data_IF_611860072485
#
_entry.id   IF_611860072485
#
_cell.length_a   1.000
_cell.length_b   1.000
_cell.length_c   1.000
_cell.angle_alpha   90.00
_cell.angle_beta   90.00
_cell.angle_gamma   90.00
#
_symmetry.space_group_name_H-M   'P 1'
#
loop_
_entity.id
_entity.type
_entity.pdbx_description
1 polymer ?
#
# COMPACT_ATOMS: atom_id res chain seq x y z
N UNK A 1 -29.97 -17.98 -64.89
CA UNK A 1 -28.47 -17.58 -64.67
C UNK A 1 -28.08 -16.29 -64.77
N UNK A 2 -27.69 -15.43 -63.75
CA UNK A 2 -27.76 -13.86 -64.03
C UNK A 2 -26.16 -14.14 -64.89
N UNK A 3 -26.00 -12.86 -66.34
CA UNK A 3 -24.44 -12.84 -66.49
C UNK A 3 -23.86 -12.04 -65.76
N UNK A 4 -22.66 -12.33 -66.02
CA UNK A 4 -21.22 -12.12 -65.21
C UNK A 4 -20.90 -10.31 -65.27
N UNK A 5 -21.71 -9.73 -65.64
CA UNK A 5 -21.36 -8.25 -66.07
C UNK A 5 -20.83 -7.31 -64.91
N UNK A 6 -19.14 -7.13 -64.73
CA UNK A 6 -19.00 -6.49 -63.08
C UNK A 6 -18.72 -4.91 -63.45
N UNK A 7 -19.50 -4.21 -64.58
CA UNK A 7 -18.67 -2.86 -64.95
C UNK A 7 -19.94 -2.12 -63.85
N UNK A 8 -19.17 -1.02 -63.33
CA UNK A 8 -20.02 -0.07 -62.28
C UNK A 8 -21.14 0.56 -62.80
N UNK A 9 -22.47 0.26 -62.49
CA UNK A 9 -24.19 0.75 -62.71
C UNK A 9 -23.93 2.46 -63.47
N UNK A 10 -24.43 2.54 -64.26
CA UNK A 10 -25.03 4.13 -65.22
C UNK A 10 -26.72 4.37 -64.55
N UNK A 11 -26.81 4.99 -64.56
CA UNK A 11 -28.04 6.10 -64.22
C UNK A 11 -29.15 5.13 -65.40
N UNK A 12 -28.85 4.89 -66.47
CA UNK A 12 -29.90 3.44 -67.22
C UNK A 12 -29.52 2.64 -66.67
N UNK A 13 -29.28 1.74 -66.08
CA UNK A 13 -29.09 0.76 -65.82
C UNK A 13 -29.58 0.05 -64.33
N UNK A 14 -30.14 0.83 -63.37
CA UNK A 14 -29.93 0.65 -62.21
C UNK A 14 -30.99 -0.03 -61.76
N UNK A 15 -31.94 -0.54 -62.79
CA UNK A 15 -32.86 -1.79 -62.78
C UNK A 15 -32.32 -3.20 -63.47
N UNK A 16 -31.32 -3.15 -63.77
CA UNK A 16 -30.83 -4.81 -64.34
C UNK A 16 -30.15 -5.17 -63.73
N UNK A 17 -30.20 -6.56 -63.76
CA UNK A 17 -29.19 -8.03 -63.47
C UNK A 17 -27.57 -7.29 -63.02
N UNK A 18 -27.00 -6.37 -63.82
CA UNK A 18 -25.88 -5.87 -63.35
C UNK A 18 -25.45 -5.21 -62.44
N UNK A 19 -26.35 -4.17 -62.04
CA UNK A 19 -26.69 -3.36 -60.99
C UNK A 19 -26.66 -4.03 -59.27
N UNK A 20 -27.54 -5.11 -59.58
CA UNK A 20 -27.82 -6.71 -58.66
C UNK A 20 -26.59 -6.72 -58.29
N UNK A 21 -25.90 -7.31 -59.20
CA UNK A 21 -24.60 -7.94 -59.43
C UNK A 21 -23.22 -7.29 -58.41
N UNK A 22 -23.00 -5.90 -59.03
CA UNK A 22 -22.05 -4.70 -58.62
C UNK A 22 -22.07 -4.74 -57.23
N UNK A 23 -23.64 -4.34 -56.58
CA UNK A 23 -23.78 -4.38 -55.00
C UNK A 23 -23.85 -5.74 -54.27
N UNK A 24 -24.05 -6.82 -55.10
CA UNK A 24 -23.81 -8.02 -54.05
C UNK A 24 -22.31 -8.25 -53.90
N UNK A 25 -21.42 -7.99 -54.86
CA UNK A 25 -20.37 -8.42 -54.91
C UNK A 25 -19.53 -7.42 -53.60
N UNK A 26 -19.87 -6.13 -53.63
CA UNK A 26 -19.60 -5.09 -53.12
C UNK A 26 -19.69 -5.76 -51.80
N UNK A 27 -20.89 -6.09 -51.55
CA UNK A 27 -21.36 -6.75 -49.44
C UNK A 27 -20.17 -7.62 -49.55
N UNK A 28 -20.28 -8.76 -50.55
CA UNK A 28 -19.54 -10.29 -50.34
C UNK A 28 -18.17 -9.67 -49.77
N UNK A 29 -17.92 -9.00 -50.55
CA UNK A 29 -16.37 -8.27 -50.54
C UNK A 29 -16.17 -7.21 -48.95
N UNK A 30 -17.23 -6.46 -48.93
CA UNK A 30 -17.14 -5.96 -47.26
C UNK A 30 -17.39 -7.13 -46.03
N UNK A 31 -18.37 -8.32 -46.53
CA UNK A 31 -18.09 -9.24 -45.47
C UNK A 31 -16.88 -9.85 -45.41
N UNK A 32 -16.44 -10.42 -46.42
CA UNK A 32 -14.85 -10.64 -46.13
C UNK A 32 -14.29 -10.29 -45.65
N UNK A 33 -13.48 -8.72 -45.93
CA UNK A 33 -12.98 -7.91 -45.30
C UNK A 33 -13.19 -7.66 -43.40
N UNK A 34 -14.71 -7.89 -42.83
CA UNK A 34 -14.99 -7.52 -41.87
C UNK A 34 -14.27 -9.03 -40.98
N UNK A 35 -15.18 -10.03 -41.88
CA UNK A 35 -14.55 -11.05 -41.62
C UNK A 35 -13.15 -11.96 -41.57
N UNK A 36 -12.25 -11.27 -42.17
CA UNK A 36 -10.43 -11.42 -41.94
C UNK A 36 -10.37 -10.31 -40.92
N UNK A 37 -10.37 -9.23 -40.68
CA UNK A 37 -10.11 -8.27 -39.43
C UNK A 37 -10.43 -8.40 -38.19
N UNK A 38 -11.86 -9.39 -38.16
CA UNK A 38 -12.31 -9.50 -36.91
C UNK A 38 -12.69 -10.91 -36.44
N UNK A 39 -11.57 -11.57 -36.75
CA UNK A 39 -11.72 -12.95 -36.25
C UNK A 39 -11.81 -13.07 -34.99
N UNK A 40 -13.03 -13.26 -34.24
CA UNK A 40 -12.85 -13.12 -33.08
C UNK A 40 -12.32 -14.63 -32.33
N UNK A 41 -11.10 -14.67 -32.09
CA UNK A 41 -9.84 -15.90 -32.19
C UNK A 41 -9.43 -15.82 -30.71
N UNK A 42 -10.11 -16.55 -30.05
CA UNK A 42 -10.42 -16.83 -28.44
C UNK A 42 -11.53 -16.36 -27.89
N UNK A 43 -12.81 -15.42 -28.72
CA UNK A 43 -13.88 -15.21 -28.20
C UNK A 43 -14.76 -16.51 -27.91
N UNK A 44 -15.02 -16.91 -26.84
CA UNK A 44 -16.12 -18.68 -26.89
C UNK A 44 -17.68 -17.94 -25.81
N UNK A 45 -18.74 -18.65 -26.44
CA UNK A 45 -19.55 -18.67 -25.50
C UNK A 45 -19.69 -19.41 -24.94
N UNK A 46 -18.40 -20.40 -24.42
CA UNK A 46 -18.15 -21.89 -23.35
C UNK A 46 -18.05 -21.08 -22.61
N UNK A 47 -18.47 -21.44 -21.31
CA UNK A 47 -18.05 -20.73 -20.14
C UNK A 47 -16.94 -21.57 -19.29
N UNK A 48 -15.71 -20.69 -19.84
CA UNK A 48 -14.84 -21.47 -19.56
C UNK A 48 -14.18 -20.44 -18.35
N UNK A 49 -14.77 -20.85 -17.21
CA UNK A 49 -15.28 -20.16 -15.77
C UNK A 49 -15.31 -19.07 -15.80
N UNK A 50 -15.30 -18.43 -14.64
CA UNK A 50 -15.68 -16.98 -14.04
C UNK A 50 -14.25 -16.05 -14.56
N UNK A 51 -14.10 -16.18 -15.91
CA UNK A 51 -13.28 -14.62 -15.96
C UNK A 51 -13.55 -13.30 -15.49
N UNK A 52 -13.65 -12.67 -14.33
CA UNK A 52 -13.68 -11.69 -13.83
C UNK A 52 -12.64 -10.92 -14.17
N UNK A 53 -13.21 -9.77 -15.47
CA UNK A 53 -12.57 -8.95 -16.37
C UNK A 53 -13.05 -7.58 -15.05
N UNK A 54 -11.83 -7.42 -14.54
CA UNK A 54 -12.12 -6.10 -13.40
C UNK A 54 -12.03 -4.52 -14.37
N UNK A 55 -13.00 -4.29 -14.20
CA UNK A 55 -13.52 -3.01 -14.98
C UNK A 55 -12.91 -2.06 -14.37
N UNK A 56 -12.57 -1.81 -13.04
CA UNK A 56 -12.09 -0.77 -12.29
C UNK A 56 -10.82 -1.29 -11.68
N UNK A 57 -9.93 -0.32 -10.82
CA UNK A 57 -8.87 -0.86 -10.23
C UNK A 57 -8.94 0.57 -9.19
N UNK A 58 -8.43 0.24 -8.10
CA UNK A 58 -8.26 1.10 -6.63
C UNK A 58 -9.18 0.57 -5.77
N UNK A 59 -9.59 1.77 -4.78
CA UNK A 59 -10.23 1.74 -3.60
C UNK A 59 -11.43 0.62 -4.14
N UNK A 60 -11.70 -0.02 -3.38
CA UNK A 60 -13.06 -1.15 -3.51
C UNK A 60 -13.11 -2.10 -4.21
N UNK A 61 -11.75 -2.21 -5.66
CA UNK A 61 -11.65 -2.81 -6.65
C UNK A 61 -10.87 -4.57 -6.14
N UNK A 62 -11.32 -5.48 -6.98
CA UNK A 62 -10.08 -6.73 -6.40
C UNK A 62 -8.98 -6.91 -6.68
N UNK A 63 -8.66 -5.60 -7.56
CA UNK A 63 -7.57 -5.13 -8.44
C UNK A 63 -6.82 -4.02 -7.53
N UNK A 64 -5.44 -3.86 -7.57
CA UNK A 64 -4.38 -2.72 -7.44
C UNK A 64 -3.90 -3.05 -8.73
N UNK A 65 -2.94 -1.42 -8.67
CA UNK A 65 -1.75 -1.48 -9.85
C UNK A 65 -0.36 -1.28 -8.59
N UNK A 66 0.63 -2.22 -9.66
CA UNK A 66 1.97 -2.30 -8.76
C UNK A 66 2.42 -0.55 -8.14
N UNK A 67 2.09 0.26 -9.05
CA UNK A 67 2.70 1.53 -8.91
C UNK A 67 1.98 1.79 -7.44
N UNK A 68 0.54 1.90 -7.49
CA UNK A 68 -0.01 2.27 -6.22
C UNK A 68 0.25 1.35 -5.03
N UNK A 69 0.47 0.08 -5.03
CA UNK A 69 1.21 -0.79 -3.78
C UNK A 69 2.41 -0.27 -3.29
N UNK A 70 3.34 -0.43 -4.44
CA UNK A 70 4.83 -0.04 -4.00
C UNK A 70 4.72 1.50 -3.06
N UNK A 71 3.28 2.71 -4.00
CA UNK A 71 3.45 3.72 -2.94
C UNK A 71 3.26 3.65 -1.77
N UNK A 72 1.91 2.73 -1.50
CA UNK A 72 1.56 2.34 -0.22
C UNK A 72 2.58 2.00 0.61
N UNK A 73 3.57 1.40 0.19
CA UNK A 73 4.18 0.60 1.19
C UNK A 73 5.77 1.38 1.39
N UNK A 74 6.01 2.42 0.02
CA UNK A 74 6.45 3.67 1.03
C UNK A 74 5.96 4.40 1.83
N UNK A 75 4.92 4.85 1.51
CA UNK A 75 4.10 5.83 2.19
C UNK A 75 3.43 5.78 3.01
N UNK A 76 3.13 4.52 3.69
CA UNK A 76 3.11 4.13 4.76
C UNK A 76 3.97 3.56 5.64
N UNK A 77 5.09 4.03 6.18
CA UNK A 77 6.15 3.75 6.75
C UNK A 77 5.77 2.58 8.32
N UNK A 78 6.56 1.31 7.67
CA UNK A 78 6.50 0.45 9.04
C UNK A 78 6.98 0.88 10.03
N UNK A 79 7.13 0.28 11.40
CA UNK A 79 8.29 0.03 12.43
C UNK A 79 9.27 -0.69 11.77
N UNK A 80 10.27 -0.63 11.68
CA UNK A 80 11.58 -1.39 11.60
C UNK A 80 11.98 -1.38 9.87
N UNK A 81 10.93 -0.87 9.02
CA UNK A 81 11.64 -1.11 7.91
C UNK A 81 12.54 0.32 7.43
N UNK A 82 14.04 -0.31 7.22
CA UNK A 82 14.92 0.94 6.73
C UNK A 82 15.28 1.57 7.64
N UNK A 83 15.22 1.45 9.48
CA UNK A 83 15.47 1.88 10.48
C UNK A 83 16.61 0.78 11.35
N UNK A 84 17.90 1.88 12.58
CA UNK A 84 18.81 0.88 12.93
C UNK A 84 18.50 1.14 14.80
N UNK A 85 19.02 0.27 15.14
CA UNK A 85 18.98 0.12 16.86
C UNK A 85 19.69 1.87 16.88
N UNK A 86 19.68 2.38 17.77
CA UNK A 86 20.59 3.71 17.66
C UNK A 86 20.75 3.74 19.49
N UNK A 87 22.02 3.43 20.00
CA UNK A 87 22.11 3.74 21.77
C UNK A 87 22.32 5.27 22.03
N UNK A 88 20.81 5.76 22.47
CA UNK A 88 21.05 7.49 22.30
C UNK A 88 21.13 7.77 23.96
N UNK A 89 21.31 6.96 24.70
CA UNK A 89 21.79 6.92 26.38
C UNK A 89 22.57 8.15 27.01
N UNK A 90 23.47 9.19 26.12
CA UNK A 90 24.48 10.35 26.30
C UNK A 90 23.40 11.32 26.26
N UNK A 91 22.61 10.96 25.18
CA UNK A 91 21.83 12.53 24.74
C UNK A 91 19.84 12.30 25.13
N UNK A 92 19.71 11.41 25.70
CA UNK A 92 18.73 11.87 26.53
C UNK A 92 18.46 11.61 27.93
N UNK A 93 17.40 12.06 28.58
CA UNK A 93 16.80 11.97 29.83
C UNK A 93 15.69 11.60 30.23
N UNK A 94 15.45 11.07 31.25
CA UNK A 94 13.82 10.75 31.91
C UNK A 94 13.18 12.89 32.43
N UNK A 95 12.27 13.31 32.02
CA UNK A 95 11.70 14.24 32.03
C UNK A 95 11.93 15.22 31.27
N UNK A 96 12.37 14.77 30.14
CA UNK A 96 12.40 15.71 28.55
C UNK A 96 11.40 15.25 27.80
N UNK A 97 10.92 16.31 26.91
CA UNK A 97 10.20 15.55 26.31
C UNK A 97 11.11 15.49 24.80
N UNK A 98 10.91 14.92 23.77
CA UNK A 98 11.40 14.45 22.59
C UNK A 98 10.19 14.16 21.71
N UNK A 99 10.71 14.97 20.40
CA UNK A 99 9.98 14.44 19.20
C UNK A 99 10.63 13.50 18.23
N UNK A 100 9.53 12.40 17.71
CA UNK A 100 9.90 11.84 16.92
C UNK A 100 9.55 12.38 15.22
N UNK A 101 10.78 12.58 14.39
CA UNK A 101 10.79 13.40 13.32
C UNK A 101 11.47 12.80 12.35
N UNK A 102 11.52 11.21 12.49
CA UNK A 102 12.17 10.49 11.38
C UNK A 102 11.70 9.79 10.24
N UNK A 103 10.64 10.15 10.12
CA UNK A 103 9.35 9.80 9.04
C UNK A 103 8.67 8.80 8.89
N UNK A 104 8.84 8.05 10.24
CA UNK A 104 8.65 6.95 10.48
C UNK A 104 8.26 6.35 12.05
N UNK A 105 7.49 5.44 12.21
CA UNK A 105 6.96 5.47 13.54
C UNK A 105 8.19 4.65 14.40
N UNK A 106 8.86 5.17 15.69
CA UNK A 106 9.77 4.19 16.29
C UNK A 106 9.65 3.27 17.61
N UNK A 107 10.42 2.59 17.39
CA UNK A 107 10.35 2.33 19.09
C UNK A 107 11.18 2.72 20.44
N UNK A 108 11.01 2.94 20.97
CA UNK A 108 11.92 2.88 22.54
C UNK A 108 12.09 2.57 23.29
N UNK A 109 12.84 1.85 24.04
CA UNK A 109 12.97 1.16 24.86
C UNK A 109 13.60 2.14 25.98
N UNK A 110 13.51 1.83 27.15
CA UNK A 110 14.69 2.65 28.20
C UNK A 110 14.16 2.03 29.34
N UNK A 111 16.03 1.60 30.12
CA UNK A 111 15.86 0.98 31.81
C UNK A 111 16.67 1.79 32.71
N UNK A 112 15.76 1.90 33.71
CA UNK A 112 16.56 2.56 35.17
C UNK A 112 16.79 1.52 36.02
N UNK A 113 17.56 1.43 37.01
CA UNK A 113 17.65 1.16 38.01
C UNK A 113 17.23 2.07 39.04
N UNK A 114 17.03 1.84 40.91
CA UNK A 114 17.21 2.02 41.69
C UNK A 114 17.51 1.30 42.36
N UNK A 115 17.26 1.97 44.14
CA UNK A 115 17.70 1.38 44.90
C UNK A 115 16.09 0.40 45.55
N UNK A 116 15.56 0.63 46.68
CA UNK A 116 14.63 -0.31 46.93
C UNK A 116 13.34 -0.42 45.70
N UNK A 117 13.26 0.76 45.09
CA UNK A 117 11.83 0.84 44.31
C UNK A 117 12.32 1.94 43.19
N UNK A 118 11.42 1.38 41.75
CA UNK A 118 11.63 2.41 40.99
C UNK A 118 10.76 2.06 39.71
N UNK A 119 9.83 3.30 39.18
CA UNK A 119 9.07 2.72 38.53
C UNK A 119 9.34 3.90 36.70
N UNK A 120 9.06 3.59 35.94
CA UNK A 120 8.91 4.26 34.81
C UNK A 120 7.71 4.58 34.47
N UNK A 121 7.04 5.71 33.65
CA UNK A 121 5.60 6.03 33.01
C UNK A 121 6.35 6.48 31.92
N UNK A 122 5.59 6.34 30.65
CA UNK A 122 5.97 6.57 29.05
C UNK A 122 4.39 7.36 28.47
N UNK A 123 5.04 8.64 28.04
CA UNK A 123 4.43 9.31 27.71
C UNK A 123 4.31 9.29 26.00
N UNK A 124 3.16 9.47 25.25
CA UNK A 124 2.79 9.83 24.04
C UNK A 124 1.54 10.48 23.38
N UNK A 125 2.52 11.79 23.35
CA UNK A 125 1.23 13.19 22.76
C UNK A 125 0.52 13.55 24.23
N UNK A 126 1.61 12.98 25.38
CA UNK A 126 0.99 13.42 26.67
C UNK A 126 0.23 12.83 27.02
N UNK A 127 -0.32 11.19 27.00
CA UNK A 127 -0.95 10.34 27.02
C UNK A 127 0.18 9.34 27.68
N UNK A 128 -0.23 8.69 28.56
CA UNK A 128 0.24 7.43 29.46
C UNK A 128 0.05 6.18 28.62
N UNK A 129 0.93 5.73 27.91
CA UNK A 129 0.82 4.85 26.98
C UNK A 129 1.51 3.48 27.47
N UNK A 130 2.27 3.63 28.72
CA UNK A 130 2.12 2.66 29.53
C UNK A 130 3.60 2.36 30.37
N UNK A 131 3.58 1.82 31.49
CA UNK A 131 4.62 1.91 32.60
C UNK A 131 5.35 0.33 32.78
N UNK A 132 6.34 0.42 33.71
CA UNK A 132 7.24 -0.76 34.06
C UNK A 132 7.58 -0.17 35.60
N UNK A 133 7.66 -1.39 36.76
CA UNK A 133 8.01 -1.08 37.73
C UNK A 133 8.43 -2.15 38.68
N UNK A 134 9.21 -2.17 39.68
CA UNK A 134 10.27 -2.80 40.42
C UNK A 134 10.44 -2.63 41.80
N UNK A 135 10.22 -3.70 42.73
CA UNK A 135 10.60 -3.13 44.18
C UNK A 135 11.39 -4.37 44.33
N UNK A 136 12.40 -4.17 45.14
CA UNK A 136 13.38 -5.16 45.37
C UNK A 136 14.32 -4.72 47.27
N UNK A 137 14.75 -5.82 47.58
CA UNK A 137 15.67 -5.44 48.70
C UNK A 137 16.56 -4.08 49.06
N UNK A 138 17.78 -4.35 47.78
CA UNK A 138 18.43 -3.51 47.11
C UNK A 138 18.69 -2.96 46.58
N UNK A 139 18.53 -3.26 45.13
CA UNK A 139 18.19 -2.55 43.46
C UNK A 139 17.52 -3.37 42.55
N UNK A 140 16.39 -2.07 41.92
CA UNK A 140 15.38 -2.53 41.72
C UNK A 140 15.48 -1.93 40.39
N UNK A 141 15.05 -2.68 39.52
CA UNK A 141 14.84 -2.25 37.79
C UNK A 141 13.71 -2.66 37.33
N UNK A 142 13.30 -0.76 36.37
CA UNK A 142 12.06 -0.62 35.82
C UNK A 142 12.97 -0.98 34.20
N UNK A 143 12.13 -1.63 33.37
CA UNK A 143 12.31 -1.06 31.54
C UNK A 143 10.98 -0.83 31.40
N UNK A 144 11.11 0.19 30.40
CA UNK A 144 9.63 0.41 29.85
C UNK A 144 9.69 0.21 27.85
N UNK A 145 9.16 -0.06 27.13
CA UNK A 145 9.11 -0.31 26.04
C UNK A 145 7.74 0.20 24.72
N UNK A 146 7.81 1.21 24.02
CA UNK A 146 6.83 1.66 23.75
C UNK A 146 7.37 2.51 21.87
N UNK A 147 6.04 2.21 21.06
CA UNK A 147 5.78 3.05 20.04
C UNK A 147 5.53 4.30 19.93
N UNK A 148 6.43 5.26 19.52
CA UNK A 148 6.09 6.65 19.05
C UNK A 148 5.51 6.71 17.35
N UNK A 149 4.48 7.19 17.12
CA UNK A 149 4.03 7.90 15.77
C UNK A 149 5.32 8.78 14.98
N UNK A 150 5.54 8.76 13.73
CA UNK A 150 5.89 10.27 13.48
C UNK A 150 5.40 11.47 13.58
N UNK A 151 5.91 12.59 14.02
CA UNK A 151 5.94 13.83 14.08
C UNK A 151 4.91 14.06 15.84
N UNK A 152 5.08 12.28 16.76
CA UNK A 152 4.60 12.63 18.41
C UNK A 152 5.60 13.01 19.05
N UNK A 153 5.13 13.84 19.99
CA UNK A 153 6.15 13.89 21.31
C UNK A 153 5.83 12.76 22.23
N UNK A 154 7.25 12.23 22.89
CA UNK A 154 7.46 11.51 23.99
C UNK A 154 8.43 11.85 25.21
N UNK A 155 8.10 11.28 25.98
CA UNK A 155 8.57 11.62 27.66
C UNK A 155 8.92 10.52 28.13
N UNK A 156 9.54 10.13 29.12
CA UNK A 156 9.66 8.90 30.37
C UNK A 156 9.73 9.63 31.25
N UNK A 157 9.28 9.12 32.33
CA UNK A 157 9.20 10.12 33.73
C UNK A 157 9.73 8.86 34.84
N UNK A 158 10.46 9.30 35.51
CA UNK A 158 11.28 8.20 36.33
C UNK A 158 11.07 8.28 37.80
N UNK A 159 10.40 7.18 38.55
CA UNK A 159 10.47 7.61 40.08
C UNK A 159 11.22 6.44 40.57
N UNK A 160 10.95 6.62 42.42
CA UNK A 160 11.13 5.60 43.26
C UNK A 160 12.33 6.11 43.69
N UNK A 161 13.23 5.05 44.62
CA UNK A 161 14.42 5.64 44.94
C UNK A 161 15.57 5.63 44.70
N UNK A 162 15.79 6.69 44.32
CA UNK A 162 17.18 7.52 43.17
C UNK A 162 17.31 6.84 41.74
N UNK A 163 16.44 6.46 40.83
CA UNK A 163 16.47 6.21 39.88
C UNK A 163 17.56 6.74 39.15
N UNK A 164 18.09 5.73 38.66
CA UNK A 164 19.54 6.24 37.75
C UNK A 164 19.00 5.54 36.03
N UNK A 165 19.58 6.75 34.67
CA UNK A 165 19.16 5.94 33.61
C UNK A 165 20.29 4.84 33.37
N UNK A 166 19.97 3.68 32.99
CA UNK A 166 21.21 2.71 32.57
C UNK A 166 20.86 2.48 30.65
N UNK A 167 19.75 2.76 30.23
CA UNK A 167 19.71 2.41 28.83
C UNK A 167 18.66 3.28 28.03
N UNK A 168 18.93 3.68 27.01
CA UNK A 168 18.18 4.28 26.19
C UNK A 168 18.17 3.79 25.19
N UNK A 169 17.30 3.47 24.27
CA UNK A 169 17.85 2.72 22.87
C UNK A 169 16.28 2.91 21.77
N UNK A 170 16.73 3.16 20.37
CA UNK A 170 15.90 3.56 19.73
C UNK A 170 16.36 2.93 18.46
N UNK A 171 14.96 2.41 18.12
CA UNK A 171 14.93 1.51 17.20
C UNK A 171 14.36 2.60 15.80
N UNK A 172 14.94 3.96 15.12
CA UNK A 172 14.35 4.93 13.90
C UNK A 172 15.42 4.49 13.27
#
# INVERSE_FOLDING_TARGET
MLSGNTGAPDSTTATTTTAVNYVLNQALAAYSLVASRYTADGATTANAGLVKLVNSMGAGSLVMTQAAVTNAIQTNPSLGKGQKIQDLRASRSAEVTYTSSTGFPIAVYVRISGGYSTVLYTHVNGIEFGDGGSTASNTSIAMAFFIVPNGATYLVEATGASPVLQSWTELR
#
